data_IF_913969280247
#
_entry.id   IF_913969280247
#
_cell.length_a   1.000
_cell.length_b   1.000
_cell.length_c   1.000
_cell.angle_alpha   90.00
_cell.angle_beta   90.00
_cell.angle_gamma   90.00
#
_symmetry.space_group_name_H-M   'P 1'
#
loop_
_entity.id
_entity.type
_entity.pdbx_description
1 polymer ?
#
# COMPACT_ATOMS: atom_id res chain seq x y z
N UNK A 1 6.82 9.98 -4.31
CA UNK A 1 5.10 9.98 -3.86
C UNK A 1 4.68 11.30 -4.79
N UNK A 2 3.49 11.20 -5.63
CA UNK A 2 2.90 12.03 -6.52
C UNK A 2 1.32 12.52 -5.20
N UNK A 3 0.69 11.34 -4.79
CA UNK A 3 -0.38 11.59 -4.47
C UNK A 3 0.18 10.99 -2.56
N UNK A 4 -0.40 10.83 -1.19
CA UNK A 4 -0.48 10.25 -0.44
C UNK A 4 -1.43 10.84 0.16
N UNK A 5 -2.58 10.68 0.16
CA UNK A 5 -4.27 11.06 0.79
C UNK A 5 -4.89 10.16 2.25
N UNK A 6 -5.16 10.57 3.30
CA UNK A 6 -6.33 9.61 4.17
C UNK A 6 -7.11 9.65 3.49
N UNK A 7 -7.46 8.47 3.18
CA UNK A 7 -9.07 8.49 2.89
C UNK A 7 -10.05 8.49 3.53
N UNK A 8 -10.24 8.71 4.57
CA UNK A 8 -10.82 9.68 5.66
C UNK A 8 -11.47 10.74 6.20
N UNK A 9 -10.03 11.72 5.81
CA UNK A 9 -9.93 13.13 5.86
C UNK A 9 -10.01 14.01 4.81
N UNK A 10 -9.18 13.28 3.27
CA UNK A 10 -8.78 13.54 2.04
C UNK A 10 -7.26 14.73 2.37
N UNK A 11 -6.88 14.26 3.41
CA UNK A 11 -5.76 15.14 3.85
C UNK A 11 -4.81 14.61 2.79
N UNK A 12 -3.81 15.39 2.24
CA UNK A 12 -2.38 15.12 2.08
C UNK A 12 -1.28 14.59 3.13
N UNK A 13 -1.09 13.45 3.21
CA UNK A 13 -0.26 12.90 4.10
C UNK A 13 1.23 13.13 3.74
N UNK A 14 2.34 13.37 4.33
CA UNK A 14 3.66 13.45 4.47
C UNK A 14 3.89 11.81 3.95
N UNK A 15 4.76 11.73 3.19
CA UNK A 15 5.90 10.66 2.71
C UNK A 15 6.16 9.71 4.05
N UNK A 16 6.69 10.47 4.61
CA UNK A 16 7.42 10.80 6.41
C UNK A 16 6.31 9.32 6.90
N UNK A 17 5.22 10.46 7.04
CA UNK A 17 3.64 9.30 7.44
C UNK A 17 3.61 8.09 7.27
N UNK A 18 3.32 8.14 5.55
CA UNK A 18 2.74 6.73 4.84
C UNK A 18 3.80 5.88 5.21
N UNK A 19 5.20 6.20 5.43
CA UNK A 19 5.58 4.85 5.20
C UNK A 19 6.38 4.31 6.52
N UNK A 20 6.00 4.86 7.31
CA UNK A 20 5.89 4.79 9.25
C UNK A 20 5.26 3.91 9.79
N UNK A 21 4.92 3.07 10.31
CA UNK A 21 4.24 2.63 11.49
C UNK A 21 4.04 3.11 12.62
N UNK A 22 2.71 3.38 13.44
CA UNK A 22 2.58 3.98 14.37
C UNK A 22 2.97 3.28 15.42
N UNK A 23 2.65 3.33 16.75
CA UNK A 23 2.27 2.68 17.99
C UNK A 23 1.06 1.80 17.88
N UNK A 24 0.88 0.90 18.43
CA UNK A 24 -0.07 0.12 18.64
C UNK A 24 -0.72 0.90 20.04
N UNK A 25 -1.76 0.95 19.60
CA UNK A 25 -2.90 1.86 20.02
C UNK A 25 -3.34 3.42 19.92
N UNK A 26 -2.41 4.04 19.00
CA UNK A 26 -2.11 5.20 18.87
C UNK A 26 -3.09 5.89 17.82
N UNK A 27 -3.97 5.20 17.39
CA UNK A 27 -5.10 5.78 16.56
C UNK A 27 -6.04 4.65 17.04
N UNK A 28 -7.36 5.10 17.01
CA UNK A 28 -8.75 4.14 17.08
C UNK A 28 -8.90 3.85 15.49
N UNK A 29 -8.55 4.69 14.41
CA UNK A 29 -8.90 5.12 13.05
C UNK A 29 -7.54 3.85 12.18
N UNK A 30 -8.27 3.88 11.05
CA UNK A 30 -7.56 2.79 10.05
C UNK A 30 -6.86 4.35 9.25
N UNK A 31 -6.02 3.87 8.80
CA UNK A 31 -5.28 5.02 7.60
C UNK A 31 -4.91 4.23 6.03
N UNK A 32 -5.59 5.03 5.04
CA UNK A 32 -5.69 4.33 3.96
C UNK A 32 -4.54 5.38 3.42
N UNK A 33 -3.69 5.03 2.70
CA UNK A 33 -2.58 6.13 1.65
C UNK A 33 -2.41 5.07 0.47
N UNK A 34 -2.29 5.90 -0.55
CA UNK A 34 -2.44 5.61 -1.90
C UNK A 34 -0.52 6.48 -2.74
N UNK A 35 0.09 6.12 -3.32
CA UNK A 35 0.67 6.46 -4.42
C UNK A 35 1.19 5.89 -5.39
N UNK A 36 1.41 6.44 -6.60
CA UNK A 36 1.99 5.84 -7.94
C UNK A 36 3.88 5.20 -7.24
N UNK A 37 4.03 3.87 -7.46
CA UNK A 37 5.10 3.47 -7.64
C UNK A 37 5.76 2.67 -8.54
N UNK A 38 7.01 2.58 -9.08
CA UNK A 38 7.02 1.26 -9.87
C UNK A 38 7.95 0.15 -9.26
N UNK A 39 6.32 -0.93 -8.73
CA UNK A 39 6.15 -1.61 -8.20
C UNK A 39 6.83 -2.97 -8.97
N UNK A 40 7.70 -2.52 -9.89
CA UNK A 40 8.14 -4.07 -10.73
C UNK A 40 10.07 -4.34 -9.89
N UNK A 41 10.52 -2.72 -9.43
CA UNK A 41 11.28 -2.63 -8.31
C UNK A 41 10.80 -3.11 -7.01
N UNK A 42 9.85 -2.51 -6.53
CA UNK A 42 9.19 -3.33 -5.71
C UNK A 42 9.00 -1.99 -4.86
N UNK A 43 8.15 -2.79 -3.10
CA UNK A 43 8.41 -2.01 -2.22
C UNK A 43 8.92 -3.18 -0.57
N UNK A 44 10.20 -3.01 0.27
CA UNK A 44 10.74 -3.18 0.85
C UNK A 44 9.75 -3.09 2.50
N UNK A 45 9.16 -3.65 3.18
CA UNK A 45 8.75 -4.06 4.64
C UNK A 45 9.81 -4.42 5.18
N UNK A 46 10.60 -3.73 6.02
CA UNK A 46 11.32 -4.33 7.42
C UNK A 46 10.35 -4.07 8.87
N UNK A 47 10.55 -4.84 9.73
CA UNK A 47 10.47 -5.20 11.00
C UNK A 47 11.72 -4.82 11.72
N UNK A 48 12.59 -4.21 12.18
CA UNK A 48 13.73 -3.93 12.84
C UNK A 48 13.67 -5.06 14.25
N UNK A 49 12.25 -5.07 14.64
CA UNK A 49 12.11 -5.42 16.09
C UNK A 49 12.17 -6.95 16.12
N UNK A 50 11.82 -7.51 14.65
CA UNK A 50 11.82 -9.27 14.62
C UNK A 50 13.23 -9.31 13.89
N UNK A 51 13.75 -8.47 12.88
CA UNK A 51 14.70 -8.69 12.13
C UNK A 51 14.25 -9.22 10.72
N UNK A 52 12.79 -9.44 10.27
CA UNK A 52 12.62 -9.66 9.22
C UNK A 52 12.06 -8.63 8.16
N UNK A 53 12.19 -8.70 7.09
CA UNK A 53 12.06 -8.25 5.65
C UNK A 53 11.43 -8.90 4.72
N UNK A 54 10.39 -8.19 3.96
CA UNK A 54 9.43 -8.55 2.74
C UNK A 54 9.78 -7.47 1.59
N UNK A 55 10.24 -8.27 0.55
CA UNK A 55 9.80 -7.43 -0.77
C UNK A 55 9.12 -7.93 -1.83
N UNK A 56 7.81 -6.50 -1.52
CA UNK A 56 6.92 -6.49 -2.65
C UNK A 56 7.30 -6.40 -4.30
N UNK A 57 6.83 -7.23 -5.03
CA UNK A 57 6.83 -6.60 -6.19
C UNK A 57 5.78 -6.71 -7.28
N UNK A 58 5.02 -5.55 -7.88
CA UNK A 58 4.17 -6.21 -9.23
C UNK A 58 4.09 -6.08 -10.61
N UNK A 59 3.56 -6.68 -11.06
CA UNK A 59 3.66 -6.25 -12.70
C UNK A 59 2.11 -6.22 -13.24
N UNK A 60 2.15 -5.19 -14.44
CA UNK A 60 0.49 -4.77 -14.28
C UNK A 60 -0.03 -3.75 -13.83
N UNK A 61 0.76 -3.73 -12.52
CA UNK A 61 0.09 -2.64 -11.12
C UNK A 61 0.83 -1.35 -11.52
N UNK A 62 0.42 -0.21 -11.12
CA UNK A 62 1.37 1.07 -10.89
C UNK A 62 0.96 2.12 -9.87
N UNK A 63 0.23 1.41 -8.89
CA UNK A 63 -0.28 1.95 -7.47
C UNK A 63 -0.19 1.21 -6.33
N UNK A 64 0.34 2.09 -5.15
CA UNK A 64 0.43 1.56 -3.62
C UNK A 64 -0.71 1.68 -3.13
N UNK A 65 -1.52 1.17 -2.82
CA UNK A 65 -2.03 1.47 -1.37
C UNK A 65 -1.33 0.95 -0.18
N UNK A 66 -1.30 1.62 1.12
CA UNK A 66 -1.12 1.29 2.36
C UNK A 66 -2.15 1.25 3.48
N UNK A 67 -2.85 0.69 3.51
CA UNK A 67 -3.68 0.47 4.80
C UNK A 67 -2.74 0.09 6.36
N UNK A 68 -3.27 0.93 7.21
CA UNK A 68 -2.71 0.94 8.84
C UNK A 68 -3.75 0.81 9.86
N UNK A 69 -3.55 -0.29 10.38
CA UNK A 69 -4.37 0.01 11.61
C UNK A 69 -3.81 -0.49 12.60
N UNK A 70 -3.95 0.67 13.87
CA UNK A 70 -3.15 1.06 15.18
C UNK A 70 -3.97 0.28 16.28
N UNK A 71 -5.02 0.24 16.15
CA UNK A 71 -5.89 -0.44 17.04
C UNK A 71 -5.23 -2.35 17.31
N UNK A 72 -5.74 -2.30 18.90
CA UNK A 72 -5.97 -3.14 19.35
C UNK A 72 -7.46 -4.19 19.57
N UNK A 73 -7.10 -5.44 18.91
CA UNK A 73 -5.90 -5.83 18.35
C UNK A 73 -5.64 -6.38 16.82
N UNK A 74 -5.97 -5.51 16.33
CA UNK A 74 -6.07 -5.53 14.79
C UNK A 74 -4.66 -4.43 14.06
N UNK A 75 -3.49 -4.58 15.15
CA UNK A 75 -2.40 -4.16 14.34
C UNK A 75 -1.89 -4.56 13.66
N UNK A 76 -2.65 -4.05 12.42
CA UNK A 76 -1.66 -4.66 10.90
C UNK A 76 -0.94 -3.51 9.96
N UNK A 77 -0.56 -3.90 9.01
CA UNK A 77 -0.31 -3.29 7.86
C UNK A 77 -0.45 -3.79 6.73
N UNK A 78 -1.32 -3.42 5.29
CA UNK A 78 -1.86 -3.64 4.29
C UNK A 78 -0.93 -3.30 3.80
N UNK A 79 0.05 -4.04 2.52
CA UNK A 79 0.81 -3.61 1.35
C UNK A 79 -0.01 -3.74 0.11
N UNK A 80 -0.55 -3.16 -0.71
CA UNK A 80 -1.70 -3.35 -1.31
C UNK A 80 -1.39 -2.62 -3.18
N UNK A 81 -0.58 -3.77 -3.68
CA UNK A 81 -0.02 -3.53 -5.08
C UNK A 81 -1.56 -3.11 -5.70
N UNK A 82 -1.99 -1.90 -6.51
CA UNK A 82 -3.60 -2.27 -7.06
C UNK A 82 -3.16 -1.13 -8.68
N UNK A 83 -4.26 -1.35 -9.64
CA UNK A 83 -4.46 -0.41 -10.51
C UNK A 83 -4.60 1.05 -10.79
N UNK A 84 -5.74 1.05 -9.80
CA UNK A 84 -5.90 2.70 -9.16
C UNK A 84 -6.03 2.67 -8.13
N UNK A 85 -6.19 4.43 -7.08
CA UNK A 85 -6.57 4.35 -5.86
C UNK A 85 -7.82 4.08 -5.39
N UNK A 86 -8.06 4.18 -4.42
CA UNK A 86 -9.09 3.50 -3.75
C UNK A 86 -10.39 4.64 -3.07
N UNK A 87 -9.84 5.60 -4.12
CA UNK A 87 -10.74 6.75 -3.95
C UNK A 87 -12.59 6.93 -4.22
N UNK A 88 -12.65 5.33 -4.79
CA UNK A 88 -13.99 5.17 -5.11
C UNK A 88 -14.61 5.12 -6.77
N UNK A 89 -15.27 4.75 -7.10
CA UNK A 89 -15.32 4.33 -8.86
C UNK A 89 -15.28 5.91 -9.48
N UNK A 90 -16.06 6.55 -8.86
CA UNK A 90 -16.98 7.48 -9.01
C UNK A 90 -15.78 8.54 -9.07
N UNK A 91 -15.18 8.81 -8.23
CA UNK A 91 -13.99 10.43 -7.92
C UNK A 91 -13.03 9.68 -8.81
N UNK A 92 -12.38 7.96 -9.13
CA UNK A 92 -11.57 7.61 -10.05
C UNK A 92 -11.70 8.10 -11.56
N UNK A 93 -12.74 7.68 -11.57
CA UNK A 93 -13.44 8.25 -13.39
C UNK A 93 -13.43 9.59 -13.25
N UNK A 94 -13.67 10.43 -12.98
CA UNK A 94 -13.70 12.19 -12.82
C UNK A 94 -11.72 12.23 -12.84
N UNK A 95 -10.97 11.73 -12.21
CA UNK A 95 -9.62 12.32 -12.32
C UNK A 95 -9.01 11.00 -13.28
N UNK A 96 -9.92 10.44 -14.04
CA UNK A 96 -9.22 9.61 -15.47
C UNK A 96 -8.00 8.78 -15.00
N UNK A 97 -8.36 7.96 -13.46
CA UNK A 97 -7.68 7.43 -12.81
C UNK A 97 -8.09 5.83 -13.20
N UNK A 98 -9.42 5.47 -13.19
CA UNK A 98 -9.89 4.18 -13.53
C UNK A 98 -9.80 3.84 -14.64
N UNK A 99 -9.28 2.32 -14.61
CA UNK A 99 -8.89 1.89 -15.70
C UNK A 99 -10.25 1.46 -16.35
N UNK A 100 -9.82 1.20 -17.78
CA UNK A 100 -11.48 0.19 -18.18
C UNK A 100 -10.52 -0.90 -19.04
N UNK A 101 -11.46 -2.10 -18.92
CA UNK A 101 -11.56 -2.67 -19.75
C UNK A 101 -12.82 -2.68 -20.91
N UNK A 102 -12.24 -2.84 -22.14
CA UNK A 102 -12.86 -3.30 -22.93
C UNK A 102 -14.16 -4.39 -23.47
N UNK A 103 -14.81 -4.66 -24.10
CA UNK A 103 -15.85 -6.32 -24.14
C UNK A 103 -14.78 -6.81 -24.67
N UNK A 104 -14.33 -7.89 -24.23
CA UNK A 104 -13.08 -9.11 -25.11
C UNK A 104 -11.66 -8.44 -24.29
N UNK A 105 -11.21 -7.22 -23.99
CA UNK A 105 -10.21 -7.15 -23.15
C UNK A 105 -9.64 -8.22 -22.20
N UNK A 106 -8.41 -8.55 -22.11
CA UNK A 106 -7.66 -8.97 -21.05
C UNK A 106 -6.91 -8.13 -20.41
N UNK A 107 -6.50 -8.49 -19.32
CA UNK A 107 -5.39 -7.34 -18.30
C UNK A 107 -4.82 -9.05 -17.02
N UNK A 108 -3.79 -9.27 -17.18
CA UNK A 108 -2.82 -9.86 -16.05
C UNK A 108 -2.12 -8.82 -15.28
N UNK A 109 -2.32 -9.18 -14.22
CA UNK A 109 -1.38 -8.76 -12.81
C UNK A 109 -0.43 -10.07 -11.88
N UNK A 110 0.77 -9.59 -11.70
CA UNK A 110 1.30 -10.63 -11.26
C UNK A 110 1.67 -9.80 -9.84
N UNK A 111 1.83 -10.71 -8.70
CA UNK A 111 2.10 -9.80 -6.97
C UNK A 111 3.59 -11.31 -6.87
N UNK A 112 4.28 -11.16 -6.48
CA UNK A 112 5.62 -11.56 -5.73
C UNK A 112 6.01 -10.93 -4.10
N UNK A 113 5.88 -11.39 -3.53
CA UNK A 113 6.87 -11.68 -2.02
C UNK A 113 7.62 -12.62 -1.53
N UNK A 114 8.56 -11.59 -1.47
CA UNK A 114 9.87 -12.47 -0.98
C UNK A 114 10.37 -12.23 0.30
N UNK A 115 10.39 -13.44 1.25
CA UNK A 115 10.80 -13.04 2.40
C UNK A 115 11.96 -13.28 2.86
N UNK A 116 12.92 -12.50 4.08
CA UNK A 116 14.57 -12.17 4.35
C UNK A 116 14.54 -12.19 5.72
N UNK A 117 15.28 -12.92 6.41
CA UNK A 117 15.46 -12.57 7.97
C UNK A 117 16.97 -12.29 8.10
N UNK A 118 17.21 -11.39 8.97
CA UNK A 118 18.76 -10.78 9.10
C UNK A 118 19.15 -11.27 10.36
N UNK A 119 18.33 -11.66 11.24
CA UNK A 119 18.46 -12.37 12.58
C UNK A 119 18.86 -13.78 12.80
N UNK A 120 20.19 -14.19 12.59
CA UNK A 120 20.29 -15.67 13.16
C UNK A 120 19.48 -15.57 14.46
N UNK A 121 18.96 -16.75 14.07
CA UNK A 121 17.87 -17.64 14.93
C UNK A 121 19.12 -18.33 16.29
N UNK A 122 19.30 -17.95 17.55
CA UNK A 122 19.80 -18.77 18.26
C UNK A 122 20.08 -20.28 18.38
#
# INVERSE_FOLDING_TARGET
>A
FEYVGDRDTGAEASAAEAVKMGARGSSGREKVYYTRADLEKGVRLESPATGVSALIQAEGLNWLGLWKSFSDPAYALGVEPCNCPGLGRAAARERGLLPMLMPGETRESAVRAQFSSWRTMP
#
